data_IF_621811405494
#
_entry.id   IF_621811405494
#
_cell.length_a   1.000
_cell.length_b   1.000
_cell.length_c   1.000
_cell.angle_alpha   90.00
_cell.angle_beta   90.00
_cell.angle_gamma   90.00
#
_symmetry.space_group_name_H-M   'P 1'
#
loop_
_entity.id
_entity.type
_entity.pdbx_description
1 polymer ?
#
# COMPACT_ATOMS: atom_id res chain seq x y z
N UNK A 1 -22.26 10.87 -3.57
CA UNK A 1 -22.17 11.90 -2.97
C UNK A 1 -20.57 12.13 -2.29
N UNK A 2 -20.12 10.92 -2.07
CA UNK A 2 -19.48 10.52 -1.47
C UNK A 2 -17.46 10.66 -2.29
N UNK A 3 -17.70 10.91 -3.76
CA UNK A 3 -16.82 11.44 -4.76
C UNK A 3 -16.73 12.76 -4.96
N UNK A 4 -17.34 13.17 -4.65
CA UNK A 4 -17.73 15.40 -4.54
C UNK A 4 -17.43 15.64 -3.37
N UNK A 5 -17.64 15.17 -1.56
CA UNK A 5 -17.65 15.68 -1.00
C UNK A 5 -16.22 16.39 -0.84
N UNK A 6 -14.99 15.80 -1.73
CA UNK A 6 -13.66 16.43 -0.78
C UNK A 6 -13.26 16.73 -2.67
N UNK A 7 -13.78 16.96 -3.45
CA UNK A 7 -13.65 17.21 -4.66
C UNK A 7 -13.04 18.84 -4.55
N UNK A 8 -12.42 20.00 -5.24
CA UNK A 8 -12.59 20.66 -5.80
C UNK A 8 -13.84 22.04 -6.03
N UNK A 9 -14.60 20.94 -6.07
CA UNK A 9 -15.58 21.93 -6.75
C UNK A 9 -16.79 21.98 -5.45
N UNK A 10 -16.69 22.00 -4.43
CA UNK A 10 -17.34 22.76 -3.30
C UNK A 10 -16.53 23.33 -2.39
N UNK A 11 -16.81 23.86 -1.23
CA UNK A 11 -15.79 24.59 -0.28
C UNK A 11 -15.72 23.69 0.96
N UNK A 12 -14.49 23.68 1.21
CA UNK A 12 -14.12 23.24 2.07
C UNK A 12 -13.83 23.74 3.63
N UNK A 13 -14.41 23.42 4.75
CA UNK A 13 -14.34 24.10 5.90
C UNK A 13 -13.64 23.38 6.96
N UNK A 14 -13.22 23.59 8.13
CA UNK A 14 -13.12 22.74 9.35
C UNK A 14 -14.23 22.04 10.04
N UNK A 15 -13.86 21.43 11.01
CA UNK A 15 -14.64 20.43 11.59
C UNK A 15 -15.59 21.06 11.89
N UNK A 16 -15.43 22.32 12.70
CA UNK A 16 -16.76 22.97 13.10
C UNK A 16 -17.39 24.19 12.54
N UNK A 17 -17.85 23.81 11.19
CA UNK A 17 -17.58 24.81 9.96
C UNK A 17 -17.79 25.98 10.10
N UNK A 18 -17.28 26.73 11.03
CA UNK A 18 -16.96 28.49 11.19
C UNK A 18 -15.68 29.00 10.72
N UNK A 19 -14.79 28.09 9.47
CA UNK A 19 -13.75 28.73 9.19
C UNK A 19 -13.50 27.78 7.61
N UNK A 20 -14.19 28.97 6.69
CA UNK A 20 -13.41 28.60 5.11
C UNK A 20 -11.91 27.84 5.37
N UNK A 21 -11.04 26.65 4.50
CA UNK A 21 -10.07 26.33 4.60
C UNK A 21 -9.91 26.40 3.22
N UNK A 22 -10.53 25.88 1.84
CA UNK A 22 -10.60 26.21 0.76
C UNK A 22 -12.31 26.26 0.11
N UNK A 23 -11.67 27.83 -0.62
CA UNK A 23 -12.97 27.19 -1.56
C UNK A 23 -13.33 26.81 -2.67
N UNK A 24 -14.30 26.21 -3.25
CA UNK A 24 -14.63 25.20 -3.89
C UNK A 24 -14.72 26.43 -5.69
N UNK A 25 -14.24 25.58 -6.58
CA UNK A 25 -14.09 26.37 -7.50
C UNK A 25 -15.39 26.28 -8.83
N UNK A 26 -16.70 25.76 -7.96
CA UNK A 26 -17.88 26.04 -8.80
C UNK A 26 -18.55 26.75 -7.77
N UNK A 27 -18.56 26.55 -6.54
CA UNK A 27 -19.16 27.58 -5.76
C UNK A 27 -19.38 29.20 -5.67
N UNK A 28 -21.24 29.19 -5.91
CA UNK A 28 -21.74 30.42 -5.69
C UNK A 28 -22.31 30.71 -4.31
N UNK A 29 -22.72 31.81 -4.49
CA UNK A 29 -23.89 32.78 -2.93
C UNK A 29 -24.99 31.47 -3.07
N UNK A 30 -25.48 30.98 -3.76
CA UNK A 30 -25.95 30.19 -3.54
C UNK A 30 -25.90 28.44 -4.08
N UNK A 31 -26.94 27.52 -3.21
CA UNK A 31 -26.50 26.24 -4.22
C UNK A 31 -27.39 26.23 -5.56
N UNK A 32 -28.56 26.62 -5.89
CA UNK A 32 -29.30 26.72 -7.04
C UNK A 32 -28.42 27.36 -7.90
N UNK A 33 -27.16 28.83 -7.91
CA UNK A 33 -26.58 29.17 -9.08
C UNK A 33 -25.55 28.20 -8.96
N UNK A 34 -24.90 27.45 -7.75
CA UNK A 34 -23.98 26.76 -7.73
C UNK A 34 -24.00 25.37 -8.86
N UNK A 35 -25.35 24.79 -8.72
CA UNK A 35 -26.01 23.48 -9.26
C UNK A 35 -26.06 24.29 -10.83
N UNK A 36 -26.31 25.28 -11.08
CA UNK A 36 -26.54 25.72 -12.71
C UNK A 36 -25.29 25.92 -12.66
N UNK A 37 -24.13 25.65 -12.92
CA UNK A 37 -22.87 25.52 -13.17
C UNK A 37 -22.17 24.09 -13.36
N UNK A 38 -22.12 23.24 -12.47
CA UNK A 38 -21.73 22.10 -11.54
C UNK A 38 -22.31 21.16 -12.53
N UNK A 39 -23.96 21.39 -12.34
CA UNK A 39 -24.66 20.17 -12.88
C UNK A 39 -24.29 19.13 -14.39
N UNK A 40 -24.87 21.19 -15.48
CA UNK A 40 -24.48 20.78 -16.59
C UNK A 40 -22.92 20.38 -16.63
N UNK A 41 -21.86 20.61 -16.21
CA UNK A 41 -20.60 20.34 -16.57
C UNK A 41 -20.35 18.82 -16.50
N UNK A 42 -20.76 18.28 -15.11
CA UNK A 42 -20.85 16.67 -14.68
C UNK A 42 -21.69 16.44 -15.82
N UNK A 43 -22.33 16.84 -16.18
CA UNK A 43 -23.66 15.73 -17.59
C UNK A 43 -22.82 15.90 -18.36
N UNK A 44 -22.38 17.07 -18.78
CA UNK A 44 -21.30 16.81 -20.46
C UNK A 44 -20.39 16.01 -20.33
N UNK A 45 -19.28 15.70 -18.99
CA UNK A 45 -18.19 15.37 -19.22
C UNK A 45 -18.68 13.57 -19.19
N UNK A 46 -19.85 13.24 -18.21
CA UNK A 46 -20.11 11.83 -18.17
C UNK A 46 -20.83 11.59 -19.59
N UNK A 47 -21.59 12.56 -20.21
CA UNK A 47 -22.14 12.55 -21.51
C UNK A 47 -21.16 11.91 -22.84
N UNK A 48 -20.01 12.52 -22.56
CA UNK A 48 -18.98 12.95 -23.73
C UNK A 48 -18.75 10.83 -23.21
N UNK A 49 -17.93 11.08 -22.47
CA UNK A 49 -17.32 9.61 -21.78
C UNK A 49 -18.75 8.71 -21.85
N UNK A 50 -19.39 8.61 -22.29
CA UNK A 50 -20.55 7.42 -22.17
C UNK A 50 -20.84 7.19 -23.95
N UNK A 51 -21.13 8.37 -24.64
CA UNK A 51 -20.68 8.59 -26.25
C UNK A 51 -19.58 7.78 -26.72
N UNK A 52 -18.55 8.05 -25.99
CA UNK A 52 -17.02 7.27 -26.90
C UNK A 52 -17.02 5.82 -26.24
N UNK A 53 -17.24 5.61 -24.74
CA UNK A 53 -17.20 3.93 -24.65
C UNK A 53 -18.62 3.21 -24.34
N UNK A 54 -19.37 3.63 -25.39
CA UNK A 54 -21.23 2.71 -25.69
C UNK A 54 -21.06 1.61 -25.72
N UNK A 55 -20.12 0.87 -26.00
CA UNK A 55 -20.31 -0.57 -26.20
C UNK A 55 -19.92 -1.03 -24.68
N UNK A 56 -19.09 -0.37 -23.80
CA UNK A 56 -19.36 -0.80 -22.03
C UNK A 56 -20.09 -0.19 -21.42
N UNK A 57 -20.71 1.41 -22.06
CA UNK A 57 -21.40 2.13 -21.01
C UNK A 57 -23.07 0.86 -21.14
N UNK A 58 -23.20 0.77 -22.27
CA UNK A 58 -24.37 0.12 -22.84
C UNK A 58 -25.01 -1.35 -21.99
N UNK A 59 -23.70 -1.90 -21.74
CA UNK A 59 -23.49 -3.48 -20.67
C UNK A 59 -24.30 -2.87 -19.59
N UNK A 60 -24.81 -2.07 -18.72
CA UNK A 60 -24.85 -1.47 -17.94
C UNK A 60 -24.16 -2.35 -16.94
N UNK A 61 -24.88 -3.02 -15.90
CA UNK A 61 -24.63 -4.22 -14.63
C UNK A 61 -23.33 -4.81 -15.06
N UNK A 62 -23.42 -5.37 -16.17
CA UNK A 62 -22.48 -6.36 -17.00
C UNK A 62 -21.17 -5.81 -17.07
N UNK A 63 -21.58 -4.58 -17.49
CA UNK A 63 -19.81 -4.34 -17.57
C UNK A 63 -19.15 -3.74 -16.73
N UNK A 64 -17.97 -3.07 -16.49
CA UNK A 64 -17.06 -2.38 -15.55
C UNK A 64 -17.68 -1.10 -15.31
N UNK A 65 -18.06 -0.30 -16.72
CA UNK A 65 -17.96 1.28 -16.63
C UNK A 65 -19.04 1.87 -15.96
N UNK A 66 -20.12 1.10 -15.53
CA UNK A 66 -21.27 1.69 -14.70
C UNK A 66 -21.83 1.19 -13.33
N UNK A 67 -20.95 0.36 -12.92
CA UNK A 67 -20.77 0.27 -11.61
C UNK A 67 -20.17 0.91 -10.33
N UNK A 68 -20.59 1.07 -9.13
CA UNK A 68 -20.49 2.52 -8.22
C UNK A 68 -19.07 2.33 -8.29
N UNK A 69 -18.35 1.17 -8.37
CA UNK A 69 -16.58 1.97 -8.29
C UNK A 69 -16.16 2.73 -9.46
N UNK A 70 -16.70 2.60 -10.88
CA UNK A 70 -15.80 3.39 -11.42
C UNK A 70 -16.81 4.43 -12.24
N UNK A 71 -17.95 4.47 -11.39
CA UNK A 71 -18.80 5.69 -11.25
C UNK A 71 -18.06 6.66 -10.31
N UNK A 72 -17.45 6.42 -9.31
CA UNK A 72 -16.80 6.94 -8.25
C UNK A 72 -15.58 7.79 -8.88
N UNK A 73 -14.70 6.39 -9.40
CA UNK A 73 -13.39 6.72 -10.14
C UNK A 73 -13.43 7.48 -11.26
N UNK A 74 -14.46 7.59 -12.24
CA UNK A 74 -14.11 8.55 -13.13
C UNK A 74 -14.83 10.17 -12.69
N UNK A 75 -16.16 9.97 -12.01
CA UNK A 75 -15.99 11.35 -10.87
C UNK A 75 -14.86 11.97 -10.64
N UNK A 76 -13.59 11.04 -9.71
CA UNK A 76 -12.58 11.53 -8.96
C UNK A 76 -11.48 12.02 -10.79
N UNK A 77 -11.94 11.18 -10.98
CA UNK A 77 -10.44 11.53 -12.50
C UNK A 77 -11.11 13.30 -13.40
N UNK A 78 -12.56 13.22 -12.91
CA UNK A 78 -12.98 14.55 -13.53
C UNK A 78 -12.60 15.57 -12.38
N UNK A 79 -12.17 15.73 -10.89
CA UNK A 79 -12.17 16.14 -10.20
C UNK A 79 -10.43 16.76 -10.42
N UNK A 80 -10.26 15.68 -10.48
CA UNK A 80 -7.88 15.82 -10.97
C UNK A 80 -7.69 16.53 -12.28
N UNK A 81 -8.82 16.43 -13.43
CA UNK A 81 -8.41 16.88 -14.77
C UNK A 81 -8.93 18.65 -14.69
N UNK A 82 -10.18 18.35 -13.27
CA UNK A 82 -10.21 19.99 -12.58
C UNK A 82 -9.09 20.68 -12.26
N UNK A 83 -8.12 20.20 -11.08
CA UNK A 83 -7.53 21.20 -10.61
C UNK A 83 -6.50 20.99 -11.68
N UNK A 84 -5.71 20.18 -12.24
CA UNK A 84 -4.81 20.35 -13.32
C UNK A 84 -5.28 21.74 -14.24
N UNK A 85 -6.32 21.50 -15.16
CA UNK A 85 -7.03 22.53 -15.94
C UNK A 85 -7.44 24.24 -15.37
N UNK A 86 -7.16 24.30 -13.67
CA UNK A 86 -7.52 25.27 -12.84
C UNK A 86 -5.80 25.95 -13.27
N UNK A 87 -5.56 25.09 -12.28
CA UNK A 87 -3.87 25.58 -12.21
C UNK A 87 -2.67 26.09 -13.29
N UNK A 88 -3.56 25.20 -14.95
CA UNK A 88 -2.46 25.63 -15.82
C UNK A 88 -3.10 26.89 -16.62
N UNK A 89 -4.55 27.30 -16.24
CA UNK A 89 -5.19 28.39 -16.74
C UNK A 89 -5.01 29.39 -15.76
N UNK A 90 -4.73 29.51 -14.43
CA UNK A 90 -4.76 30.30 -13.27
C UNK A 90 -5.83 30.68 -12.77
N UNK A 91 -7.13 29.67 -13.24
CA UNK A 91 -8.11 30.01 -12.95
C UNK A 91 -8.85 29.84 -11.41
N UNK A 92 -9.21 30.73 -10.44
CA UNK A 92 -9.75 30.13 -9.23
C UNK A 92 -11.00 29.51 -9.33
N UNK A 93 -12.55 30.46 -9.84
CA UNK A 93 -13.61 30.39 -9.79
C UNK A 93 -13.91 30.17 -11.69
N UNK A 94 -15.00 29.20 -11.78
CA UNK A 94 -15.40 28.87 -12.87
C UNK A 94 -17.14 29.22 -12.89
N UNK A 95 -17.22 30.82 -13.75
CA UNK A 95 -18.34 31.46 -14.48
C UNK A 95 -19.03 30.66 -15.25
N UNK A 96 -17.91 30.26 -16.34
CA UNK A 96 -18.66 29.35 -17.67
C UNK A 96 -18.43 28.46 -17.58
N UNK A 97 -19.52 27.40 -17.15
CA UNK A 97 -19.23 25.81 -17.46
C UNK A 97 -18.65 25.69 -18.86
N UNK A 98 -19.23 26.13 -20.25
CA UNK A 98 -19.08 25.81 -21.47
C UNK A 98 -17.32 25.77 -22.00
N UNK A 99 -17.13 27.43 -21.45
CA UNK A 99 -15.90 27.78 -21.35
C UNK A 99 -14.50 27.09 -20.72
N UNK A 100 -15.00 26.38 -19.70
CA UNK A 100 -13.93 25.66 -18.90
C UNK A 100 -14.41 24.32 -19.50
N UNK A 101 -15.64 23.89 -20.07
CA UNK A 101 -15.04 22.52 -20.57
C UNK A 101 -14.31 22.20 -21.67
N UNK A 102 -14.50 23.15 -22.54
CA UNK A 102 -13.38 22.99 -23.83
C UNK A 102 -12.00 22.96 -23.44
N UNK A 103 -11.57 23.60 -22.27
CA UNK A 103 -10.34 23.61 -21.58
C UNK A 103 -9.88 22.38 -20.93
N UNK A 104 -10.91 21.33 -20.53
CA UNK A 104 -10.95 20.26 -20.38
C UNK A 104 -11.41 18.90 -21.26
N UNK A 105 -12.00 19.58 -22.10
CA UNK A 105 -12.30 18.16 -23.56
C UNK A 105 -11.17 17.01 -23.90
N UNK A 106 -10.01 17.87 -24.01
CA UNK A 106 -9.13 16.73 -24.48
C UNK A 106 -8.82 15.97 -23.49
N UNK A 107 -8.47 16.50 -22.28
CA UNK A 107 -8.27 15.56 -21.35
C UNK A 107 -9.85 14.56 -20.74
N UNK A 108 -10.81 14.86 -21.31
CA UNK A 108 -12.26 13.82 -20.98
C UNK A 108 -11.87 12.42 -22.21
N UNK A 109 -11.85 13.54 -23.39
CA UNK A 109 -11.54 12.33 -24.66
C UNK A 109 -10.30 11.28 -24.31
N UNK A 110 -9.05 12.07 -23.49
CA UNK A 110 -8.07 11.33 -23.24
C UNK A 110 -8.32 9.86 -22.58
N UNK A 111 -9.23 10.46 -21.50
CA UNK A 111 -10.08 9.21 -20.25
C UNK A 111 -10.89 8.12 -21.44
N UNK A 112 -11.57 8.93 -22.20
CA UNK A 112 -12.62 7.92 -22.85
C UNK A 112 -11.92 6.96 -23.81
N UNK A 113 -10.66 7.70 -24.73
CA UNK A 113 -9.86 6.41 -25.25
C UNK A 113 -8.75 5.66 -24.41
N UNK A 114 -8.69 6.19 -22.91
CA UNK A 114 -7.90 5.25 -22.15
C UNK A 114 -8.70 3.92 -21.47
N UNK A 115 -10.20 4.35 -21.12
CA UNK A 115 -11.21 3.30 -20.60
C UNK A 115 -11.56 2.32 -22.07
N UNK A 116 -11.62 2.66 -23.12
CA UNK A 116 -11.80 1.52 -24.43
C UNK A 116 -10.66 0.79 -24.49
N UNK A 117 -9.08 1.27 -24.41
CA UNK A 117 -7.84 0.84 -24.04
C UNK A 117 -7.51 -0.17 -23.37
N UNK A 118 -8.28 -0.29 -21.88
CA UNK A 118 -7.75 -0.72 -21.04
C UNK A 118 -7.59 -2.27 -21.14
N UNK A 119 -6.17 -3.12 -20.67
CA UNK A 119 -6.33 -4.23 -20.60
C UNK A 119 -7.03 -5.00 -19.56
N UNK A 120 -7.11 -6.43 -20.15
CA UNK A 120 -8.35 -7.28 -19.28
C UNK A 120 -7.91 -7.30 -17.56
N UNK A 121 -6.66 -7.19 -17.39
CA UNK A 121 -5.95 -6.90 -15.75
C UNK A 121 -6.60 -6.08 -14.91
N UNK A 122 -6.52 -4.46 -15.77
CA UNK A 122 -7.18 -3.42 -15.59
C UNK A 122 -8.15 -3.47 -14.97
N UNK A 123 -9.45 -4.21 -16.23
CA UNK A 123 -10.29 -4.34 -15.79
C UNK A 123 -11.14 -5.27 -14.70
N UNK A 124 -10.12 -6.48 -14.29
CA UNK A 124 -10.62 -7.32 -13.59
C UNK A 124 -10.28 -6.84 -11.92
N UNK A 125 -9.01 -6.39 -12.07
CA UNK A 125 -8.77 -4.99 -10.74
C UNK A 125 -10.27 -4.24 -10.51
N UNK A 126 -10.40 -3.40 -11.23
CA UNK A 126 -11.74 -2.46 -10.99
C UNK A 126 -12.68 -3.90 -10.95
N UNK A 127 -12.88 -4.17 -11.59
CA UNK A 127 -14.65 -5.49 -11.03
C UNK A 127 -14.39 -6.07 -9.88
N UNK A 128 -13.28 -6.60 -9.77
CA UNK A 128 -13.06 -7.43 -8.37
C UNK A 128 -13.00 -6.71 -7.04
N UNK A 129 -12.53 -5.79 -7.00
CA UNK A 129 -12.10 -4.87 -6.22
C UNK A 129 -13.43 -4.41 -5.26
N UNK A 130 -13.33 -5.24 -4.10
CA UNK A 130 -14.58 -4.98 -2.52
C UNK A 130 -13.22 -4.75 -1.41
N UNK A 131 -14.85 -4.23 -0.70
CA UNK A 131 -14.02 -3.13 0.87
C UNK A 131 -14.24 -1.95 0.65
N UNK A 132 -13.71 -1.78 1.32
CA UNK A 132 -13.63 0.18 1.74
C UNK A 132 -12.58 0.69 0.79
N UNK A 133 -11.35 -0.07 0.31
CA UNK A 133 -10.66 0.61 -0.53
C UNK A 133 -10.93 0.30 -2.60
N UNK A 134 -11.94 -0.51 -2.35
CA UNK A 134 -12.23 -0.70 -3.96
C UNK A 134 -12.65 0.30 -5.16
N UNK A 135 -13.48 1.40 -3.96
CA UNK A 135 -13.34 2.51 -4.69
C UNK A 135 -11.84 3.28 -5.16
N UNK A 136 -10.89 3.63 -3.96
CA UNK A 136 -9.73 3.95 -4.29
C UNK A 136 -8.89 3.30 -5.33
N UNK A 137 -9.38 1.78 -5.01
CA UNK A 137 -8.38 0.89 -6.42
C UNK A 137 -9.20 1.01 -8.00
N UNK A 138 -9.97 1.36 -8.28
CA UNK A 138 -10.27 1.65 -9.71
C UNK A 138 -10.33 2.79 -9.60
N UNK A 139 -10.17 4.19 -8.86
CA UNK A 139 -9.71 5.41 -9.31
C UNK A 139 -8.13 5.17 -9.92
N UNK A 140 -7.68 4.78 -8.54
CA UNK A 140 -5.51 4.59 -9.02
C UNK A 140 -5.28 3.70 -10.41
N UNK A 141 -6.17 2.46 -10.96
CA UNK A 141 -6.33 2.26 -12.00
C UNK A 141 -6.27 2.74 -13.34
N UNK A 142 -7.65 3.50 -13.26
CA UNK A 142 -7.81 4.64 -14.16
C UNK A 142 -6.50 6.04 -14.41
N UNK A 143 -6.24 6.45 -13.10
CA UNK A 143 -5.50 7.52 -12.72
C UNK A 143 -3.94 7.35 -13.67
N UNK A 144 -3.63 6.01 -13.23
CA UNK A 144 -2.21 5.26 -13.96
C UNK A 144 -2.50 5.33 -15.77
N UNK A 145 -3.58 4.68 -15.79
CA UNK A 145 -3.54 4.22 -17.45
C UNK A 145 -3.44 5.49 -17.76
N UNK A 146 -4.88 6.28 -17.88
CA UNK A 146 -4.45 8.04 -17.98
C UNK A 146 -3.14 8.52 -17.96
N UNK A 147 -2.69 8.68 -16.85
CA UNK A 147 -0.97 9.27 -17.33
C UNK A 147 -0.48 8.32 -18.53
N UNK A 148 -0.22 7.63 -18.69
CA UNK A 148 0.33 6.37 -19.10
C UNK A 148 0.09 6.71 -20.78
N UNK A 149 -1.38 7.03 -21.41
CA UNK A 149 -2.01 7.73 -22.26
C UNK A 149 -1.52 9.30 -22.46
N UNK A 150 -1.94 9.95 -21.82
CA UNK A 150 -1.43 11.22 -21.81
C UNK A 150 -0.55 11.51 -20.47
N UNK A 151 0.65 11.88 -20.66
CA UNK A 151 1.78 12.21 -19.69
C UNK A 151 1.31 13.73 -19.11
N UNK A 152 0.60 14.43 -19.81
CA UNK A 152 0.07 15.86 -18.65
C UNK A 152 -0.71 15.73 -17.98
N UNK A 153 -1.52 14.61 -17.95
CA UNK A 153 -2.53 14.29 -16.94
C UNK A 153 -1.67 13.67 -15.59
N UNK A 154 -1.05 14.81 -14.62
CA UNK A 154 -0.58 14.60 -13.95
C UNK A 154 -0.40 15.77 -12.28
N UNK A 155 -0.62 15.01 -11.57
CA UNK A 155 -0.89 16.27 -10.35
C UNK A 155 0.42 15.78 -9.14
N UNK A 156 0.56 16.33 -7.86
CA UNK A 156 1.79 15.85 -7.27
C UNK A 156 1.38 14.30 -6.53
N UNK A 157 0.07 14.41 -6.19
CA UNK A 157 -0.96 12.95 -5.92
C UNK A 157 -0.03 11.80 -6.51
N UNK A 158 -0.67 11.96 -7.84
CA UNK A 158 -0.37 10.80 -8.68
C UNK A 158 1.22 10.34 -9.56
N UNK A 159 1.98 11.66 -9.14
CA UNK A 159 3.27 11.74 -9.34
C UNK A 159 4.27 10.73 -8.19
N UNK A 160 3.36 11.06 -6.78
CA UNK A 160 3.98 10.65 -5.42
C UNK A 160 3.52 8.75 -5.74
N UNK A 161 2.79 8.52 -6.15
CA UNK A 161 2.17 7.16 -6.41
C UNK A 161 2.58 6.58 -7.08
N UNK A 162 2.64 7.22 -8.40
CA UNK A 162 3.58 6.60 -9.64
C UNK A 162 5.05 6.04 -9.39
N UNK A 163 5.76 6.87 -8.69
CA UNK A 163 7.40 6.61 -7.60
C UNK A 163 6.85 5.94 -7.12
N UNK A 164 5.98 5.13 -5.89
CA UNK A 164 5.98 4.27 -4.98
C UNK A 164 5.54 3.16 -5.92
N UNK A 165 4.79 3.26 -6.91
CA UNK A 165 3.77 2.05 -7.66
C UNK A 165 5.40 1.56 -8.31
N UNK A 166 6.27 2.16 -9.31
CA UNK A 166 6.85 1.74 -10.10
C UNK A 166 8.58 1.49 -9.33
N UNK A 167 8.30 2.16 -7.75
CA UNK A 167 9.75 1.61 -7.43
C UNK A 167 9.60 -0.08 -6.30
N UNK A 168 10.24 -0.88 -6.55
CA UNK A 168 10.46 -2.14 -6.22
C UNK A 168 11.40 -2.38 -4.98
N UNK A 169 10.81 -2.29 -3.98
CA UNK A 169 10.99 -2.54 -2.49
C UNK A 169 11.90 -3.20 -2.16
N UNK A 170 11.42 -4.59 -2.62
CA UNK A 170 10.81 -6.47 -2.50
C UNK A 170 13.47 -6.37 -2.51
N UNK A 171 14.04 -5.89 -3.12
CA UNK A 171 14.99 -6.81 -3.28
C UNK A 171 16.16 -6.18 -1.52
N UNK A 172 15.86 -5.09 -1.79
CA UNK A 172 16.35 -4.25 -0.22
C UNK A 172 15.56 -4.47 1.01
N UNK A 173 14.24 -4.73 0.99
CA UNK A 173 13.64 -5.33 1.96
C UNK A 173 14.38 -6.85 2.50
N UNK A 174 13.74 -7.71 1.38
CA UNK A 174 14.64 -8.94 1.76
C UNK A 174 15.98 -9.31 2.24
N UNK A 175 16.86 -8.54 1.78
CA UNK A 175 18.50 -8.21 2.60
C UNK A 175 18.08 -7.57 3.98
N UNK A 176 17.19 -6.57 4.24
CA UNK A 176 17.19 -6.01 5.86
C UNK A 176 16.09 -6.94 6.43
N UNK A 177 14.95 -7.93 6.06
CA UNK A 177 14.32 -8.40 6.62
C UNK A 177 15.57 -9.84 7.47
N UNK A 178 16.16 -10.24 6.17
CA UNK A 178 16.87 -11.52 6.53
C UNK A 178 18.10 -10.92 7.87
N UNK A 179 18.88 -9.67 7.52
CA UNK A 179 19.17 -9.41 8.69
C UNK A 179 18.76 -9.15 9.99
N UNK A 180 17.40 -8.53 10.26
CA UNK A 180 16.95 -8.22 11.29
C UNK A 180 16.81 -9.79 12.18
N UNK A 181 15.99 -10.81 10.65
CA UNK A 181 15.64 -12.16 11.66
C UNK A 181 17.03 -12.46 12.11
N UNK A 182 18.16 -12.07 11.35
CA UNK A 182 19.13 -13.15 11.96
C UNK A 182 19.37 -12.35 13.29
N UNK A 183 19.82 -11.10 13.11
CA UNK A 183 20.02 -10.34 14.87
C UNK A 183 19.05 -10.52 15.78
N UNK A 184 17.83 -10.94 15.47
CA UNK A 184 17.05 -11.25 16.98
C UNK A 184 17.03 -12.37 17.04
N UNK A 185 17.30 -13.64 16.01
CA UNK A 185 17.37 -15.07 16.46
C UNK A 185 18.78 -15.07 17.41
N UNK A 186 19.83 -14.50 16.92
CA UNK A 186 20.92 -13.80 18.05
C UNK A 186 20.92 -13.69 19.45
N UNK A 187 20.05 -12.32 19.26
CA UNK A 187 19.40 -12.39 20.55
C UNK A 187 18.82 -12.81 21.31
N UNK A 188 17.82 -13.80 21.13
CA UNK A 188 16.81 -14.75 21.66
C UNK A 188 18.02 -16.40 21.57
N UNK A 189 18.60 -16.88 20.93
CA UNK A 189 20.11 -17.62 21.25
C UNK A 189 20.71 -17.35 22.52
N UNK A 190 20.81 -15.84 22.16
CA UNK A 190 21.95 -15.49 23.53
C UNK A 190 21.41 -15.48 25.00
N UNK A 191 19.87 -15.19 24.85
CA UNK A 191 19.22 -14.97 26.17
C UNK A 191 18.69 -16.79 26.46
N UNK A 192 18.40 -17.62 25.87
CA UNK A 192 18.18 -18.51 26.30
C UNK A 192 19.45 -19.85 26.44
N UNK A 193 20.79 -19.20 26.65
CA UNK A 193 22.13 -20.00 26.25
C UNK A 193 21.99 -21.01 27.76
N UNK A 194 21.58 -20.15 28.58
CA UNK A 194 21.82 -20.89 29.90
C UNK A 194 20.29 -21.39 30.93
N UNK A 195 19.01 -21.70 29.53
CA UNK A 195 17.94 -22.63 29.88
C UNK A 195 18.14 -23.91 29.23
N UNK A 196 18.57 -24.99 30.12
CA UNK A 196 18.61 -25.95 29.88
C UNK A 196 17.26 -26.84 29.30
N UNK A 197 17.61 -27.03 27.78
CA UNK A 197 16.73 -27.96 27.16
C UNK A 197 15.83 -26.99 26.83
N UNK A 198 15.95 -25.63 26.53
CA UNK A 198 15.07 -24.36 25.82
C UNK A 198 14.10 -24.82 25.22
N UNK A 199 14.30 -25.88 24.04
CA UNK A 199 13.62 -26.40 23.03
C UNK A 199 12.45 -27.31 23.16
N UNK A 200 12.15 -27.89 24.41
CA UNK A 200 11.15 -28.78 25.31
C UNK A 200 10.63 -28.42 26.40
N UNK A 201 11.49 -26.78 26.53
CA UNK A 201 10.39 -26.25 28.24
C UNK A 201 9.52 -24.70 27.51
N UNK A 202 10.45 -24.23 26.50
CA UNK A 202 10.16 -22.71 26.45
C UNK A 202 10.10 -23.08 25.04
N UNK A 203 9.65 -24.08 24.16
CA UNK A 203 9.24 -23.93 22.65
C UNK A 203 7.90 -24.70 22.89
N UNK A 204 6.67 -24.08 21.73
CA UNK A 204 5.48 -25.17 21.43
C UNK A 204 5.67 -26.28 20.83
N UNK A 205 4.68 -26.88 21.17
CA UNK A 205 5.17 -28.59 20.32
C UNK A 205 5.31 -28.58 18.65
N UNK A 206 4.60 -27.65 17.88
CA UNK A 206 4.42 -27.82 16.62
C UNK A 206 5.49 -27.28 16.14
N UNK A 207 6.34 -25.90 16.65
CA UNK A 207 7.62 -25.26 16.53
C UNK A 207 8.49 -25.96 16.88
N UNK A 208 8.60 -27.24 17.92
CA UNK A 208 10.05 -28.13 18.12
C UNK A 208 9.90 -29.33 17.13
N UNK A 209 8.83 -29.83 16.67
CA UNK A 209 8.44 -30.64 15.86
C UNK A 209 9.29 -30.85 14.68
N UNK A 210 8.64 -29.57 14.00
CA UNK A 210 8.83 -29.04 12.44
C UNK A 210 10.31 -28.52 12.84
N UNK A 211 11.13 -27.99 13.88
CA UNK A 211 12.43 -27.37 13.68
C UNK A 211 13.61 -28.72 13.72
N UNK A 212 13.13 -29.68 14.49
CA UNK A 212 13.79 -30.88 14.80
C UNK A 212 13.51 -31.54 13.58
N UNK A 213 12.81 -31.69 12.62
CA UNK A 213 12.57 -32.41 11.60
C UNK A 213 13.21 -31.53 10.21
N UNK A 214 13.08 -30.04 10.48
CA UNK A 214 14.15 -29.72 9.41
C UNK A 214 15.82 -29.49 10.20
N UNK A 215 15.88 -29.46 10.99
CA UNK A 215 17.87 -30.00 11.68
C UNK A 215 18.23 -31.26 10.72
N UNK A 216 17.37 -32.21 10.98
CA UNK A 216 17.86 -33.90 10.64
C UNK A 216 17.77 -33.95 9.27
N UNK A 217 16.56 -33.35 8.64
CA UNK A 217 16.98 -33.21 7.30
C UNK A 217 17.90 -32.61 6.36
N UNK A 218 18.31 -31.75 7.21
CA UNK A 218 19.54 -30.85 6.67
C UNK A 218 20.86 -31.48 7.34
N UNK A 219 21.61 -32.17 8.22
CA UNK A 219 22.00 -32.92 8.38
C UNK A 219 22.35 -34.43 7.60
N UNK A 220 21.28 -34.92 7.43
CA UNK A 220 21.62 -35.98 6.24
C UNK A 220 21.64 -35.09 4.89
N UNK A 221 21.31 -34.10 4.36
CA UNK A 221 22.18 -33.07 2.79
C UNK A 221 23.11 -33.35 3.33
N UNK A 222 23.93 -32.40 4.50
CA UNK A 222 25.15 -32.16 4.29
C UNK A 222 25.89 -33.60 4.57
N UNK A 223 25.77 -34.62 5.19
CA UNK A 223 26.05 -35.59 5.06
C UNK A 223 26.62 -36.40 3.47
N UNK A 224 24.98 -36.41 3.06
CA UNK A 224 25.23 -36.84 1.39
C UNK A 224 26.22 -35.95 0.95
N UNK A 225 26.28 -34.27 0.64
CA UNK A 225 27.31 -33.66 0.24
C UNK A 225 28.54 -33.43 0.83
N UNK A 226 28.93 -34.27 1.74
CA UNK A 226 30.51 -34.35 2.39
C UNK A 226 30.74 -32.70 3.18
N UNK A 227 29.49 -32.04 3.89
CA UNK A 227 29.68 -31.22 4.66
C UNK A 227 29.83 -31.26 6.24
N UNK A 228 30.96 -31.19 6.56
CA UNK A 228 30.76 -31.71 7.99
C UNK A 228 30.74 -30.03 8.91
N UNK A 229 29.32 -29.68 9.05
CA UNK A 229 28.49 -28.50 9.47
C UNK A 229 27.92 -28.30 10.63
N UNK A 230 27.95 -28.33 11.87
CA UNK A 230 27.10 -28.44 13.10
C UNK A 230 26.19 -27.64 13.35
N UNK A 231 24.90 -27.98 12.95
CA UNK A 231 23.73 -27.08 13.11
C UNK A 231 23.09 -26.96 14.10
N UNK A 232 22.98 -25.48 14.75
CA UNK A 232 21.83 -25.72 15.48
C UNK A 232 20.46 -25.89 15.61
N UNK A 233 19.60 -25.59 16.46
CA UNK A 233 18.65 -25.44 16.45
C UNK A 233 17.84 -23.89 16.16
N UNK A 234 18.98 -23.32 16.50
CA UNK A 234 18.71 -22.06 15.97
C UNK A 234 18.58 -21.40 14.68
N UNK A 235 19.55 -22.41 13.92
CA UNK A 235 19.43 -21.88 12.20
C UNK A 235 18.32 -22.09 11.99
N UNK A 236 16.91 -22.89 12.34
CA UNK A 236 15.82 -23.15 11.95
C UNK A 236 14.37 -22.44 12.57
N UNK A 237 14.64 -21.33 13.08
CA UNK A 237 13.71 -20.74 14.13
C UNK A 237 13.51 -19.30 12.98
N UNK A 238 12.49 -19.25 12.54
CA UNK A 238 11.58 -17.99 11.81
C UNK A 238 11.17 -16.72 12.57
N UNK A 239 11.08 -15.76 11.82
CA UNK A 239 10.29 -14.83 12.32
C UNK A 239 9.18 -15.34 13.51
N UNK A 240 8.05 -16.07 12.51
CA UNK A 240 6.71 -16.64 13.11
C UNK A 240 7.02 -17.51 14.55
N UNK A 241 8.09 -18.31 14.28
CA UNK A 241 8.40 -18.92 15.50
C UNK A 241 9.15 -18.17 16.84
N UNK A 242 9.71 -17.03 16.24
CA UNK A 242 10.16 -16.02 17.81
C UNK A 242 8.88 -15.91 17.97
N UNK A 243 7.92 -15.02 16.97
CA UNK A 243 6.37 -14.32 17.55
C UNK A 243 5.47 -15.25 18.61
N UNK A 244 5.48 -16.22 18.07
CA UNK A 244 5.06 -17.78 18.91
C UNK A 244 5.92 -18.02 19.94
N UNK A 245 7.02 -18.28 19.71
CA UNK A 245 7.76 -18.42 21.36
C UNK A 245 7.82 -17.38 22.46
N UNK A 246 7.42 -15.99 21.91
CA UNK A 246 7.24 -15.18 22.93
C UNK A 246 6.23 -14.87 23.63
N UNK A 247 4.94 -15.15 22.52
CA UNK A 247 3.63 -15.67 23.59
C UNK A 247 3.67 -16.87 23.84
N UNK A 248 4.59 -17.74 24.00
CA UNK A 248 4.34 -19.26 25.10
C UNK A 248 4.77 -18.87 26.35
N UNK A 249 4.04 -19.46 27.54
CA UNK A 249 4.06 -19.89 28.80
C UNK A 249 4.77 -18.13 29.13
N UNK A 250 5.59 -18.33 30.21
CA UNK A 250 6.27 -17.10 30.43
C UNK A 250 7.28 -16.61 29.69
N UNK A 251 7.66 -17.21 28.51
CA UNK A 251 8.45 -16.59 27.99
C UNK A 251 8.56 -15.07 27.83
N UNK A 252 7.41 -14.59 27.54
CA UNK A 252 7.63 -12.93 27.43
C UNK A 252 8.36 -12.51 28.54
N UNK A 253 8.09 -12.64 30.12
CA UNK A 253 8.07 -12.05 31.25
C UNK A 253 9.65 -12.34 31.53
N UNK A 254 10.13 -13.83 31.24
CA UNK A 254 11.45 -14.44 31.17
C UNK A 254 12.67 -13.71 30.92
N UNK A 255 12.23 -13.68 29.19
CA UNK A 255 13.29 -13.50 28.08
C UNK A 255 13.25 -12.35 27.32
N UNK A 256 11.78 -12.18 26.42
CA UNK A 256 11.97 -11.87 25.68
C UNK A 256 11.74 -10.47 26.05
N UNK A 257 11.02 -9.72 27.28
CA UNK A 257 11.26 -8.11 27.38
C UNK A 257 12.36 -8.22 27.80
N UNK A 258 13.87 -8.63 28.24
CA UNK A 258 14.71 -8.41 29.05
C UNK A 258 15.11 -7.76 27.69
N UNK A 259 15.40 -8.75 26.30
CA UNK A 259 15.99 -8.02 25.24
C UNK A 259 15.38 -7.06 24.85
N UNK A 260 13.89 -6.52 24.65
CA UNK A 260 13.56 -5.80 24.20
C UNK A 260 14.15 -4.30 25.19
N UNK A 261 14.53 -4.37 26.44
CA UNK A 261 14.34 -3.42 27.50
C UNK A 261 16.72 -3.56 26.92
N UNK A 262 17.06 -3.81 26.56
CA UNK A 262 18.52 -3.81 26.01
C UNK A 262 18.16 -3.07 24.76
N UNK A 263 17.69 -3.21 23.90
CA UNK A 263 17.53 -2.43 22.84
C UNK A 263 16.69 -1.20 22.71
N UNK A 264 16.17 -0.33 23.73
CA UNK A 264 15.25 0.87 24.72
C UNK A 264 14.06 0.66 23.20
N UNK A 265 13.57 -0.78 23.10
CA UNK A 265 12.46 -1.42 22.39
C UNK A 265 11.02 -0.82 22.86
N UNK A 266 9.91 -1.03 22.42
CA UNK A 266 8.74 -1.14 23.24
C UNK A 266 8.67 -2.62 23.54
N UNK A 267 8.39 -2.83 25.12
CA UNK A 267 8.00 -3.76 26.32
C UNK A 267 6.48 -3.81 26.07
N UNK A 268 5.38 -2.96 25.44
CA UNK A 268 4.13 -3.84 25.16
C UNK A 268 3.78 -5.36 24.63
N UNK A 269 3.99 -6.05 24.85
CA UNK A 269 3.38 -7.09 24.39
C UNK A 269 2.78 -7.67 22.94
N UNK A 270 1.50 -6.85 23.30
CA UNK A 270 0.15 -6.85 22.28
C UNK A 270 1.34 -6.28 20.96
N UNK A 271 1.87 -5.29 21.18
CA UNK A 271 2.21 -4.36 19.82
C UNK A 271 3.47 -5.25 19.46
N UNK A 272 4.26 -5.21 20.23
CA UNK A 272 5.46 -6.21 19.50
C UNK A 272 5.31 -7.56 18.78
N UNK A 273 4.35 -7.99 19.41
CA UNK A 273 4.27 -9.48 18.78
C UNK A 273 3.22 -9.09 17.25
N UNK A 274 2.55 -8.03 17.15
CA UNK A 274 1.65 -7.40 15.82
C UNK A 274 2.88 -7.20 15.17
N UNK A 275 3.93 -6.07 15.34
CA UNK A 275 4.83 -5.93 14.64
C UNK A 275 6.07 -6.69 14.01
N UNK A 276 6.69 -8.04 15.33
CA UNK A 276 6.98 -9.04 14.71
C UNK A 276 6.20 -9.83 13.41
N UNK A 277 4.81 -9.96 13.67
CA UNK A 277 3.65 -10.47 12.59
C UNK A 277 3.80 -9.70 11.38
N UNK A 278 4.35 -8.43 11.53
CA UNK A 278 3.43 -7.59 9.76
C UNK A 278 4.99 -7.86 9.62
N UNK A 279 6.55 -7.60 9.90
CA UNK A 279 8.04 -8.14 9.59
C UNK A 279 7.95 -9.88 9.02
N UNK A 280 7.49 -10.41 9.57
CA UNK A 280 6.87 -12.04 8.70
C UNK A 280 6.24 -12.17 8.06
N UNK A 281 4.88 -11.12 7.81
CA UNK A 281 4.11 -10.93 6.49
C UNK A 281 4.53 -10.69 5.24
N UNK A 282 5.54 -9.42 5.31
CA UNK A 282 6.55 -8.81 4.06
C UNK A 282 7.37 -9.83 4.01
N UNK A 283 8.24 -10.69 4.56
CA UNK A 283 9.17 -11.51 4.23
C UNK A 283 8.53 -12.74 3.48
N UNK A 284 7.11 -12.96 3.88
CA UNK A 284 6.02 -13.89 2.91
C UNK A 284 5.36 -13.89 1.77
N UNK A 285 5.42 -12.32 1.91
CA UNK A 285 4.87 -11.63 0.53
C UNK A 285 6.48 -11.47 -0.42
N UNK A 286 7.57 -11.06 -0.12
CA UNK A 286 8.55 -10.79 -1.41
C UNK A 286 8.51 -12.78 -1.77
N UNK A 287 9.12 -13.58 -0.43
CA UNK A 287 9.27 -14.98 -0.77
C UNK A 287 7.97 -15.25 -1.78
N UNK A 288 6.90 -15.19 -1.71
CA UNK A 288 5.79 -15.63 -2.92
C UNK A 288 5.39 -14.27 -4.34
N UNK A 289 6.85 -13.86 -4.76
CA UNK A 289 6.99 -12.84 -5.88
C UNK A 289 5.93 -11.50 -5.48
N UNK A 290 5.27 -11.29 -4.56
CA UNK A 290 4.17 -10.21 -4.28
C UNK A 290 5.38 -8.86 -3.89
N UNK A 291 5.07 -7.48 -4.11
CA UNK A 291 5.86 -6.55 -3.92
C UNK A 291 4.94 -6.19 -2.62
N UNK A 292 5.82 -5.74 -1.52
CA UNK A 292 5.49 -4.86 -0.59
C UNK A 292 5.33 -3.02 -0.95
N UNK A 293 4.30 -2.57 -0.19
CA UNK A 293 4.14 -1.13 0.32
C UNK A 293 5.15 -0.38 0.48
N UNK A 294 5.58 1.01 0.03
CA UNK A 294 6.57 2.14 0.90
C UNK A 294 6.45 1.93 2.05
N UNK A 295 5.19 2.05 2.87
CA UNK A 295 4.68 1.98 4.28
C UNK A 295 5.20 0.48 5.09
N UNK A 296 5.23 -0.34 4.41
CA UNK A 296 5.72 -1.77 4.90
C UNK A 296 7.05 -1.72 4.84
N UNK A 297 7.37 -1.41 3.67
CA UNK A 297 9.14 -0.68 3.93
C UNK A 297 9.34 0.26 4.78
N UNK A 298 8.85 1.01 4.76
CA UNK A 298 9.45 1.85 6.39
C UNK A 298 9.45 0.95 7.67
N UNK A 299 8.23 0.48 7.85
CA UNK A 299 8.31 -0.35 9.51
C UNK A 299 9.25 -0.95 9.19
N UNK A 300 10.08 -2.14 7.83
CA UNK A 300 11.42 -2.83 8.11
C UNK A 300 12.38 -1.34 7.90
N UNK A 301 13.04 -0.25 7.78
CA UNK A 301 13.70 0.78 8.07
C UNK A 301 13.69 0.83 9.35
N UNK A 302 12.58 1.08 10.04
CA UNK A 302 12.58 1.14 11.36
C UNK A 302 13.09 -0.37 12.23
N UNK A 303 12.77 -1.02 12.10
CA UNK A 303 13.01 -2.00 12.34
C UNK A 303 14.21 -2.32 12.41
N UNK A 304 14.80 -2.19 10.97
CA UNK A 304 16.48 -2.54 11.02
C UNK A 304 17.37 -1.29 11.83
N UNK A 305 16.90 0.00 12.25
CA UNK A 305 17.39 0.82 12.95
C UNK A 305 17.92 0.47 14.39
N UNK A 306 16.50 0.23 14.94
CA UNK A 306 15.75 -0.94 15.93
C UNK A 306 17.18 -1.63 16.24
N UNK A 307 16.78 -3.00 15.81
CA UNK A 307 18.00 -4.44 16.16
C UNK A 307 19.13 -3.59 15.70
N UNK A 308 19.55 -3.19 14.63
CA UNK A 308 21.03 -3.44 14.28
C UNK A 308 21.86 -2.34 14.41
N UNK A 309 20.57 -1.26 15.01
CA UNK A 309 21.50 -0.18 14.86
C UNK A 309 21.84 1.08 13.54
N UNK A 310 22.39 2.34 13.57
CA UNK A 310 22.12 3.17 12.81
C UNK A 310 23.73 3.22 11.59
N UNK A 311 24.31 1.80 12.13
CA UNK A 311 25.65 1.74 11.25
C UNK A 311 25.57 1.00 9.86
N UNK A 312 24.38 0.17 9.82
CA UNK A 312 23.71 -0.88 8.74
C UNK A 312 23.56 0.22 7.70
N UNK A 313 24.83 1.04 6.44
CA UNK A 313 24.52 1.24 5.50
C UNK A 313 24.23 -0.20 4.83
N UNK A 314 23.16 -0.64 4.20
CA UNK A 314 23.06 -1.75 3.22
C UNK A 314 23.22 -0.74 1.60
N UNK A 315 24.79 -1.39 1.12
CA UNK A 315 24.95 -0.57 -0.20
C UNK A 315 23.95 -0.68 -0.70
N UNK A 316 22.97 0.68 -1.31
CA UNK A 316 22.09 0.17 -2.25
C UNK A 316 22.64 1.22 -3.53
N UNK A 317 23.60 0.13 -4.32
CA UNK A 317 23.80 0.22 -5.52
C UNK A 317 22.83 -0.07 -6.50
N UNK A 318 22.09 1.45 -6.37
CA UNK A 318 20.53 1.02 -7.17
C UNK A 318 21.15 1.13 -8.97
N UNK A 319 21.20 0.11 -9.33
CA UNK A 319 22.04 0.60 -10.77
C UNK A 319 20.67 1.05 -11.43
N UNK A 320 20.76 2.57 -12.09
CA UNK A 320 19.82 3.16 -13.06
C UNK A 320 19.64 2.26 -14.46
#
# INVERSE_FOLDING_TARGET
KNALEKSCFFNEYKKNKNELIKQGCFEKNTNDETANILYPFISKCLTTISEFCSSEWDKGSLGFLTINNSIYAILRIIDDITKIVLDETKTQIINDWKDFYSKCEDYILSLADTINSLDEESIASIKNAKGGSAKNTSWRVLQVALNKANPQFINDDLANYIKEYNTNYNPSASEKLTLIEKTLRDLVENEFVNTKDWIFTNTPDNIRQRITSLKANQELINRHNGIDEKLSEWDFVSFNEIMEMAGYKSNWSEHFQKILIKKNLNTNKPDVLIWLKDLGQCKNLISNGKRITMTQYEEIEEAIKAFCGDSVTVSTKVKL
#
